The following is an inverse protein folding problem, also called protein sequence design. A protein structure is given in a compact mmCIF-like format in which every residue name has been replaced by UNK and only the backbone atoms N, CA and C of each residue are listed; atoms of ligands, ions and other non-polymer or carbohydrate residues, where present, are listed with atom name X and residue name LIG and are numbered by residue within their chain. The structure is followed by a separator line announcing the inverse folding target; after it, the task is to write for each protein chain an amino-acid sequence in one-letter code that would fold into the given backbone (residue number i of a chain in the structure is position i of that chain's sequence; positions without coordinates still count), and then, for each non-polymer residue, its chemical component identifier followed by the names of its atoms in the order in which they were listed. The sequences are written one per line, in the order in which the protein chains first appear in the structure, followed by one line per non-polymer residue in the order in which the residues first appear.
data_IF_526749611082
#
_entry.id   IF_526749611082
#
_cell.length_a   1.000
_cell.length_b   1.000
_cell.length_c   1.000
_cell.angle_alpha   90.00
_cell.angle_beta   90.00
_cell.angle_gamma   90.00
#
_symmetry.space_group_name_H-M   'P 1'
#
loop_
_entity.id
_entity.type
_entity.pdbx_description
1 polymer ?
#
# COMPACT_ATOMS: atom_id res chain seq x y z
N UNK A 1 5.84 -9.43 30.53
CA UNK A 1 4.86 -8.83 29.17
C UNK A 1 5.56 -8.48 28.43
N UNK A 2 5.00 -9.11 27.49
CA UNK A 2 5.84 -8.57 26.03
C UNK A 2 4.87 -7.25 24.98
N UNK A 3 5.75 -6.85 24.13
CA UNK A 3 5.12 -5.69 23.45
C UNK A 3 3.94 -6.38 22.00
N UNK A 4 2.89 -6.11 21.76
CA UNK A 4 2.25 -6.19 20.65
C UNK A 4 2.34 -5.11 19.67
N UNK A 5 2.64 -5.72 18.26
CA UNK A 5 3.38 -5.05 17.04
C UNK A 5 2.04 -5.19 15.58
N UNK A 6 1.92 -3.77 15.16
CA UNK A 6 0.55 -4.18 14.09
C UNK A 6 1.66 -3.42 12.93
N UNK A 7 1.29 -4.00 11.92
CA UNK A 7 2.34 -3.37 10.64
C UNK A 7 1.39 -3.82 9.49
N UNK A 8 0.40 -2.75 8.78
CA UNK A 8 -0.85 -2.08 7.66
C UNK A 8 0.26 -1.03 6.70
N UNK A 9 1.56 -1.02 6.87
CA UNK A 9 2.32 -0.01 6.32
C UNK A 9 3.08 -0.92 5.30
N UNK A 10 4.32 -0.82 4.95
CA UNK A 10 4.86 -1.55 4.08
C UNK A 10 5.86 -3.10 5.38
N UNK A 11 6.18 -3.77 4.42
CA UNK A 11 7.22 -5.04 5.41
C UNK A 11 8.57 -4.82 5.94
N UNK A 12 9.17 -3.90 4.39
CA UNK A 12 10.73 -3.95 5.24
C UNK A 12 11.06 -3.10 5.61
N UNK A 13 9.69 -2.29 6.72
CA UNK A 13 9.94 -1.54 7.90
C UNK A 13 10.24 -2.15 8.94
N UNK A 14 9.46 -3.52 8.89
CA UNK A 14 10.26 -4.24 9.67
C UNK A 14 11.29 -5.17 9.55
N UNK A 15 12.07 -5.45 10.55
CA UNK A 15 13.11 -6.48 10.20
C UNK A 15 12.29 -7.61 10.44
N UNK A 16 11.73 -8.75 9.56
CA UNK A 16 10.86 -9.75 9.37
C UNK A 16 12.11 -11.05 10.61
N UNK A 17 13.08 -11.35 9.97
CA UNK A 17 14.24 -12.20 11.12
C UNK A 17 14.38 -11.78 12.71
N UNK A 18 14.11 -10.57 12.74
CA UNK A 18 14.36 -10.02 14.18
C UNK A 18 12.92 -10.05 15.16
N UNK A 19 11.88 -10.03 14.25
CA UNK A 19 10.68 -10.00 14.94
C UNK A 19 9.86 -11.55 15.23
N UNK A 20 10.59 -12.18 14.52
CA UNK A 20 10.64 -13.94 14.38
C UNK A 20 11.06 -14.22 15.47
N UNK A 21 12.47 -14.06 16.26
CA UNK A 21 13.04 -14.39 17.18
C UNK A 21 12.28 -13.06 18.46
N UNK A 22 12.11 -12.16 18.51
CA UNK A 22 11.75 -11.41 19.71
C UNK A 22 10.14 -11.83 19.60
N UNK A 23 9.38 -13.00 18.75
CA UNK A 23 8.08 -13.69 18.87
C UNK A 23 8.34 -15.07 19.35
N UNK A 24 9.55 -15.68 19.47
CA UNK A 24 10.47 -16.93 19.78
C UNK A 24 10.40 -16.65 21.40
N UNK A 25 11.25 -15.49 21.63
CA UNK A 25 12.08 -15.15 23.21
C UNK A 25 10.55 -14.17 24.19
N UNK A 26 9.40 -13.96 23.41
CA UNK A 26 8.38 -13.39 24.27
C UNK A 26 8.69 -12.09 24.79
N UNK A 27 9.57 -11.33 24.02
CA UNK A 27 10.08 -9.93 23.65
C UNK A 27 8.80 -8.77 23.21
N UNK A 28 8.01 -9.41 21.62
CA UNK A 28 7.05 -9.60 21.10
C UNK A 28 6.07 -10.63 21.81
N UNK A 29 4.98 -10.35 22.31
CA UNK A 29 3.60 -11.09 22.82
C UNK A 29 2.80 -11.57 21.44
N UNK A 30 2.64 -10.88 20.72
CA UNK A 30 1.52 -11.01 19.38
C UNK A 30 2.09 -9.79 18.18
N UNK A 31 2.07 -10.62 16.76
CA UNK A 31 1.93 -9.72 15.80
C UNK A 31 1.03 -9.52 15.12
N UNK A 32 0.19 -8.37 14.26
CA UNK A 32 -0.56 -8.13 12.97
C UNK A 32 0.04 -7.85 11.89
N UNK A 33 0.01 -8.49 11.41
CA UNK A 33 1.19 -7.95 9.67
C UNK A 33 -0.06 -8.05 8.38
N UNK A 34 -0.14 -6.87 7.92
CA UNK A 34 -0.65 -6.68 6.65
C UNK A 34 0.18 -7.09 5.66
N UNK A 35 1.27 -6.63 5.94
CA UNK A 35 2.38 -6.57 4.48
C UNK A 35 3.43 -7.48 5.35
N UNK A 36 4.31 -7.98 4.28
CA UNK A 36 5.82 -8.59 4.80
C UNK A 36 6.59 -8.63 3.70
N UNK A 37 7.92 -8.81 4.00
CA UNK A 37 9.38 -8.45 3.43
C UNK A 37 9.26 -8.82 2.19
N UNK A 38 8.24 -10.05 1.70
CA UNK A 38 8.51 -11.02 0.72
C UNK A 38 6.83 -10.79 0.37
N UNK A 39 5.99 -10.76 -0.64
CA UNK A 39 5.13 -10.75 -1.01
C UNK A 39 4.67 -11.54 -2.37
N UNK A 40 3.93 -12.12 -2.63
CA UNK A 40 2.70 -13.11 -1.17
C UNK A 40 3.89 -14.09 -0.54
N UNK A 41 3.36 -14.21 0.90
CA UNK A 41 4.13 -14.77 1.84
C UNK A 41 4.60 -15.84 1.82
N UNK A 42 5.82 -16.37 1.57
CA UNK A 42 6.31 -18.16 1.49
C UNK A 42 5.58 -18.73 2.50
N UNK A 43 5.10 -20.05 1.36
CA UNK A 43 4.20 -20.99 2.61
C UNK A 43 5.29 -21.44 3.17
N UNK A 44 6.39 -21.70 3.38
CA UNK A 44 7.44 -21.74 4.35
C UNK A 44 7.73 -20.68 5.52
N UNK A 45 7.24 -19.57 5.07
CA UNK A 45 7.50 -18.84 6.46
C UNK A 45 7.37 -18.87 7.78
N UNK A 46 8.10 -18.82 8.76
CA UNK A 46 7.94 -19.35 9.89
C UNK A 46 7.19 -18.53 10.88
N UNK A 47 6.24 -17.45 9.84
CA UNK A 47 4.86 -16.71 10.53
C UNK A 47 4.26 -17.53 10.53
N UNK A 48 4.09 -18.13 9.59
CA UNK A 48 3.04 -19.13 9.68
C UNK A 48 2.66 -20.15 11.04
N UNK A 49 3.82 -20.35 11.47
CA UNK A 49 3.67 -21.48 12.43
C UNK A 49 3.22 -20.71 13.83
N UNK A 50 3.39 -19.14 14.06
CA UNK A 50 3.00 -18.69 15.53
C UNK A 50 1.70 -18.67 15.83
N UNK A 51 0.72 -19.03 16.82
CA UNK A 51 -0.71 -18.91 17.41
C UNK A 51 -0.91 -17.98 17.71
N UNK A 52 0.20 -16.55 18.10
CA UNK A 52 0.29 -15.30 18.54
C UNK A 52 0.23 -14.32 17.31
N UNK A 53 0.61 -15.02 15.79
CA UNK A 53 0.43 -13.79 15.24
C UNK A 53 -0.38 -13.70 13.49
N UNK A 54 -1.35 -12.68 13.77
CA UNK A 54 -2.11 -12.56 12.87
C UNK A 54 -1.84 -12.13 11.14
N UNK A 55 -2.10 -12.98 10.51
CA UNK A 55 -1.77 -12.15 8.94
C UNK A 55 -2.47 -11.89 8.10
N UNK A 56 -2.98 -10.85 7.31
CA UNK A 56 -3.89 -10.85 6.06
C UNK A 56 -2.71 -10.72 5.03
N UNK A 57 -3.47 -10.81 3.46
CA UNK A 57 -2.83 -10.58 2.10
C UNK A 57 -2.47 -9.27 1.74
N UNK A 58 -2.28 -7.98 2.64
CA UNK A 58 -2.25 -7.26 1.71
C UNK A 58 -3.33 -6.10 1.21
N UNK A 59 -4.53 -6.49 2.42
CA UNK A 59 -5.59 -5.85 2.24
C UNK A 59 -6.05 -4.86 3.37
N UNK A 60 -5.40 -4.45 4.43
CA UNK A 60 -6.04 -3.38 5.08
C UNK A 60 -6.55 -2.23 4.22
N UNK A 61 -6.02 -2.05 3.35
CA UNK A 61 -6.84 -0.55 2.53
C UNK A 61 -8.30 -1.10 1.62
N UNK A 62 -8.84 -2.46 1.81
CA UNK A 62 -10.09 -2.71 1.19
C UNK A 62 -10.67 -2.69 1.72
N UNK A 63 -11.71 -1.92 1.28
CA UNK A 63 -13.35 -1.89 1.68
C UNK A 63 -14.15 -1.69 0.43
N UNK A 64 -15.49 -2.36 0.08
CA UNK A 64 -16.22 -2.18 -1.40
C UNK A 64 -16.41 -0.76 -1.41
N UNK A 65 -16.64 0.02 -0.22
CA UNK A 65 -16.73 1.77 -0.51
C UNK A 65 -15.03 2.02 -0.70
N UNK A 66 -14.14 2.08 -0.31
CA UNK A 66 -12.83 2.39 -0.79
C UNK A 66 -12.29 1.76 -2.24
N UNK A 67 -12.95 0.37 -2.64
CA UNK A 67 -12.91 0.47 -4.27
C UNK A 67 -13.63 1.26 -5.13
N UNK A 68 -15.19 1.45 -5.00
CA UNK A 68 -15.82 2.59 -5.56
C UNK A 68 -14.75 4.04 -5.18
N UNK A 69 -14.11 4.46 -4.60
CA UNK A 69 -13.76 5.60 -4.47
C UNK A 69 -12.66 5.91 -5.23
N UNK A 70 -11.88 4.72 -5.12
CA UNK A 70 -10.52 4.60 -5.61
C UNK A 70 -10.38 4.77 -7.08
N UNK A 71 -11.71 3.49 -7.80
CA UNK A 71 -11.99 3.71 -9.21
C UNK A 71 -12.51 5.21 -10.02
N UNK A 72 -13.60 5.56 -9.03
CA UNK A 72 -13.52 6.87 -9.12
C UNK A 72 -12.10 8.06 -9.15
N UNK A 73 -11.64 8.27 -8.35
CA UNK A 73 -10.69 9.35 -8.53
C UNK A 73 -9.59 8.60 -9.53
N UNK A 74 -9.13 7.61 -9.90
CA UNK A 74 -8.47 7.27 -10.81
C UNK A 74 -8.62 7.69 -12.03
N UNK A 75 -10.01 7.49 -12.24
CA UNK A 75 -10.72 8.16 -13.56
C UNK A 75 -10.69 9.44 -13.50
N UNK A 76 -11.25 10.43 -12.47
CA UNK A 76 -11.12 11.74 -12.87
C UNK A 76 -9.48 12.19 -12.48
N UNK A 77 -8.25 11.31 -12.37
CA UNK A 77 -6.99 11.79 -12.44
C UNK A 77 -6.70 11.79 -13.90
N UNK A 78 -7.04 10.61 -14.71
CA UNK A 78 -7.03 10.38 -15.87
C UNK A 78 -7.14 11.23 -17.11
N UNK A 79 -8.78 11.59 -17.04
CA UNK A 79 -9.47 13.08 -17.30
C UNK A 79 -8.25 14.24 -17.35
N UNK A 80 -8.34 14.34 -16.08
CA UNK A 80 -7.71 15.38 -15.98
C UNK A 80 -5.92 15.81 -16.72
N UNK A 81 -5.26 15.07 -16.88
CA UNK A 81 -4.30 14.40 -17.46
C UNK A 81 -4.27 14.56 -19.13
N UNK A 82 -5.90 13.64 -19.44
CA UNK A 82 -5.79 13.78 -20.68
C UNK A 82 -6.50 15.40 -21.31
N UNK A 83 -6.79 16.23 -20.80
CA UNK A 83 -7.46 17.56 -20.73
C UNK A 83 -6.23 18.84 -20.58
N UNK A 84 -5.29 18.35 -19.78
CA UNK A 84 -3.84 18.61 -19.74
C UNK A 84 -4.13 19.78 -17.82
N UNK A 85 -5.10 19.30 -17.80
CA UNK A 85 -4.88 19.53 -16.13
C UNK A 85 -4.04 18.83 -15.36
N UNK A 86 -3.73 20.29 -14.66
CA UNK A 86 -2.78 18.83 -13.06
C UNK A 86 -3.68 18.05 -12.06
N UNK A 87 -3.76 16.84 -12.21
CA UNK A 87 -4.48 16.27 -11.22
C UNK A 87 -4.06 16.34 -9.80
N UNK A 88 -5.15 16.33 -8.76
CA UNK A 88 -5.61 16.65 -7.58
C UNK A 88 -4.64 15.95 -6.50
N UNK A 89 -3.88 14.27 -6.91
CA UNK A 89 -3.20 13.86 -5.82
C UNK A 89 -1.73 13.84 -6.65
N UNK A 90 -0.99 14.95 -6.86
CA UNK A 90 0.29 14.60 -7.54
C UNK A 90 1.48 14.67 -6.84
N UNK A 91 2.16 13.64 -6.49
CA UNK A 91 2.99 13.07 -5.72
C UNK A 91 4.35 13.68 -6.19
N UNK A 92 4.70 13.86 -7.58
CA UNK A 92 5.91 14.19 -8.49
C UNK A 92 6.14 15.74 -8.85
N UNK A 93 5.53 16.85 -8.23
CA UNK A 93 5.64 17.49 -9.12
C UNK A 93 6.53 18.36 -10.41
N UNK A 94 7.99 17.85 -10.03
CA UNK A 94 8.51 17.83 -10.88
C UNK A 94 8.24 17.39 -12.48
N UNK A 95 7.31 16.45 -12.36
CA UNK A 95 6.97 15.66 -13.88
C UNK A 95 6.29 16.63 -14.46
N UNK A 96 5.99 17.65 -14.15
CA UNK A 96 4.88 18.58 -15.23
C UNK A 96 5.57 19.38 -16.10
N UNK A 97 6.80 19.63 -16.09
CA UNK A 97 7.71 19.84 -17.44
C UNK A 97 7.75 19.04 -18.43
N UNK A 98 7.44 17.66 -17.89
CA UNK A 98 7.37 16.56 -18.83
C UNK A 98 6.24 16.58 -19.50
N UNK A 99 5.23 16.94 -19.24
CA UNK A 99 3.50 16.96 -19.78
C UNK A 99 4.00 17.54 -20.83
N UNK A 100 3.61 17.45 -21.94
CA UNK A 100 2.94 17.47 -23.78
C UNK A 100 1.58 18.01 -23.57
N UNK A 101 0.76 18.93 -23.14
CA UNK A 101 -0.05 19.26 -23.48
C UNK A 101 -0.81 19.42 -24.77
N UNK A 102 -1.60 18.29 -25.45
CA UNK A 102 -1.68 19.00 -26.56
C UNK A 102 -2.53 19.87 -26.58
N UNK A 103 -2.55 21.38 -27.52
CA UNK A 103 -3.55 22.50 -27.30
C UNK A 103 -5.00 21.65 -27.38
N UNK A 104 -6.15 22.02 -26.66
CA UNK A 104 -7.66 21.82 -27.15
C UNK A 104 -7.45 22.07 -28.49
N UNK A 105 -8.36 20.79 -29.05
CA UNK A 105 -8.89 21.25 -30.72
C UNK A 105 -9.99 21.52 -30.59
N UNK A 106 -9.81 22.84 -31.20
CA UNK A 106 -10.88 24.04 -31.53
C UNK A 106 -11.93 23.11 -32.06
N UNK A 107 -12.84 23.36 -31.21
CA UNK A 107 -14.23 22.96 -31.35
C UNK A 107 -14.46 23.66 -32.53
N UNK A 108 -14.62 23.03 -34.08
CA UNK A 108 -14.87 23.81 -35.43
C UNK A 108 -16.71 23.99 -34.89
N UNK A 109 -17.24 24.74 -34.61
CA UNK A 109 -18.34 25.63 -34.99
C UNK A 109 -19.10 24.92 -36.33
#
# INVERSE_FOLDING_TARGET
PGVIIVNDSRGPIIDEEALIEALRDGRVAAAGLDVTEKEPLPADSPLLQFDNVILTPHTAAYSPQSREDLYAQICEICIDVIQGRIPRFLVNPEVLGHLRFAPPKEVRS
#
